data_IF_095526187025
#
_entry.id   IF_095526187025
#
_cell.length_a   1.000
_cell.length_b   1.000
_cell.length_c   1.000
_cell.angle_alpha   90.00
_cell.angle_beta   90.00
_cell.angle_gamma   90.00
#
_symmetry.space_group_name_H-M   'P 1'
#
loop_
_entity.id
_entity.type
_entity.pdbx_description
1 polymer ?
#
# COMPACT_ATOMS: atom_id res chain seq x y z
N UNK A 1 -13.93 20.95 -1.12
CA UNK A 1 -12.83 21.29 0.05
C UNK A 1 -11.32 20.75 -0.08
N UNK A 2 -10.81 20.94 -0.93
CA UNK A 2 -9.09 20.55 -0.98
C UNK A 2 -9.13 19.83 0.66
N UNK A 3 -8.86 18.88 1.42
CA UNK A 3 -8.20 18.44 2.98
C UNK A 3 -6.77 18.34 2.26
N UNK A 4 -6.18 19.35 3.09
CA UNK A 4 -4.67 19.19 2.98
C UNK A 4 -4.47 17.91 4.07
N UNK A 5 -3.32 17.06 3.37
CA UNK A 5 -3.03 16.25 3.85
C UNK A 5 -2.17 16.49 5.25
N UNK A 6 -2.46 16.01 6.61
CA UNK A 6 -1.60 16.08 8.11
C UNK A 6 -0.57 15.53 7.50
N UNK A 7 0.66 15.79 7.33
CA UNK A 7 1.86 15.11 7.84
C UNK A 7 2.51 15.51 9.18
N UNK A 8 2.80 14.10 9.77
CA UNK A 8 3.28 14.10 10.83
C UNK A 8 4.64 13.71 10.82
N UNK A 9 5.68 13.94 11.95
CA UNK A 9 6.98 13.84 12.21
C UNK A 9 7.69 12.56 12.83
N UNK A 10 8.79 12.11 12.56
CA UNK A 10 9.52 10.98 13.62
C UNK A 10 9.21 11.66 15.27
N UNK A 11 9.37 12.99 15.53
CA UNK A 11 8.88 13.48 16.51
C UNK A 11 7.51 13.26 17.17
N UNK A 12 6.62 12.99 15.88
CA UNK A 12 5.39 13.20 16.41
C UNK A 12 4.64 11.71 16.09
N UNK A 13 5.90 10.89 16.29
CA UNK A 13 5.48 9.26 15.94
C UNK A 13 4.55 8.30 16.69
N UNK A 14 4.49 8.84 17.82
CA UNK A 14 2.98 8.76 18.83
C UNK A 14 2.00 8.77 18.74
N UNK A 15 2.19 10.31 18.47
CA UNK A 15 0.75 11.03 18.12
C UNK A 15 0.21 10.29 16.69
N UNK A 16 0.84 9.83 16.20
CA UNK A 16 0.72 9.37 14.16
C UNK A 16 -0.15 7.98 14.46
N UNK A 17 0.87 7.56 15.54
CA UNK A 17 0.02 5.69 15.86
C UNK A 17 -0.97 5.83 16.60
N UNK A 18 -1.13 6.98 17.58
CA UNK A 18 -2.42 6.59 18.07
C UNK A 18 -3.70 7.28 17.17
N UNK A 19 -3.30 8.45 16.51
CA UNK A 19 -4.19 8.49 15.16
C UNK A 19 -5.10 7.51 14.50
N UNK A 20 -4.10 6.45 13.98
CA UNK A 20 -3.98 5.13 13.17
C UNK A 20 -5.05 4.45 13.76
N UNK A 21 -4.88 3.85 15.40
CA UNK A 21 -5.54 3.02 16.41
C UNK A 21 -7.06 3.97 16.75
N UNK A 22 -6.92 5.17 16.66
CA UNK A 22 -8.41 5.90 17.20
C UNK A 22 -8.98 5.77 15.74
N UNK A 23 -8.90 6.21 14.45
CA UNK A 23 -8.87 6.30 13.28
C UNK A 23 -9.22 5.11 12.62
N UNK A 24 -9.03 3.58 13.27
CA UNK A 24 -8.86 2.78 12.01
C UNK A 24 -8.09 2.68 10.66
N UNK A 25 -7.38 3.79 10.65
CA UNK A 25 -6.93 4.21 9.02
C UNK A 25 -5.57 3.58 8.91
N UNK A 26 -4.81 2.54 8.10
CA UNK A 26 -3.16 2.29 8.10
C UNK A 26 -2.38 3.61 7.88
N UNK A 27 -1.37 3.56 8.30
CA UNK A 27 -0.40 4.63 8.65
C UNK A 27 0.54 3.87 7.74
N UNK A 28 0.93 5.16 6.59
CA UNK A 28 2.04 5.51 5.93
C UNK A 28 3.13 5.83 6.26
N UNK A 29 4.38 5.24 6.04
CA UNK A 29 5.60 5.92 6.66
C UNK A 29 6.67 5.95 5.71
N UNK A 30 6.64 7.47 5.45
CA UNK A 30 7.72 7.63 3.94
C UNK A 30 9.16 8.00 4.87
N UNK A 31 10.06 6.98 4.86
CA UNK A 31 11.78 7.44 5.06
C UNK A 31 12.55 7.61 4.35
N UNK A 32 13.09 8.89 4.22
CA UNK A 32 13.33 9.93 3.86
C UNK A 32 14.76 10.56 4.21
N UNK A 33 15.55 11.04 3.67
CA UNK A 33 16.86 11.44 3.94
C UNK A 33 17.46 12.69 3.34
N UNK A 34 18.40 13.40 3.80
CA UNK A 34 18.90 14.59 3.41
C UNK A 34 19.80 14.43 2.08
N UNK A 35 19.80 14.97 1.32
CA UNK A 35 20.24 15.09 -0.62
C UNK A 35 19.73 13.89 -0.83
N UNK A 36 18.36 13.70 -0.70
CA UNK A 36 17.93 12.58 -1.26
C UNK A 36 17.03 12.94 -2.71
N UNK A 37 17.70 12.49 -4.23
CA UNK A 37 16.94 12.97 -5.24
C UNK A 37 15.40 12.49 -5.32
N UNK A 38 15.15 11.16 -4.88
CA UNK A 38 13.94 10.66 -5.44
C UNK A 38 12.86 10.94 -4.10
N UNK A 39 13.71 11.78 -2.62
CA UNK A 39 12.17 12.39 -1.95
C UNK A 39 11.93 13.43 -2.43
N UNK A 40 13.28 14.52 -2.80
CA UNK A 40 12.99 15.70 -3.56
C UNK A 40 11.60 15.71 -4.93
N UNK A 41 11.74 14.22 -5.38
CA UNK A 41 10.75 14.23 -6.71
C UNK A 41 9.74 13.70 -5.97
N UNK A 42 9.56 12.70 -5.35
CA UNK A 42 8.04 12.45 -4.64
C UNK A 42 7.75 14.12 -3.68
N UNK A 43 8.09 14.49 -3.30
CA UNK A 43 7.50 15.62 -2.91
C UNK A 43 7.31 16.92 -3.50
N UNK A 44 7.96 16.87 -4.59
CA UNK A 44 7.35 17.89 -5.52
C UNK A 44 6.78 17.64 -6.71
N UNK A 45 6.26 16.33 -7.16
CA UNK A 45 5.47 15.86 -8.02
C UNK A 45 4.18 14.48 -7.36
N UNK A 46 4.89 14.19 -6.52
CA UNK A 46 4.04 12.61 -5.79
C UNK A 46 2.73 13.23 -5.13
N UNK A 47 3.45 13.95 -3.86
CA UNK A 47 2.77 14.26 -2.67
C UNK A 47 1.99 15.75 -3.05
N UNK A 48 2.05 16.34 -3.84
CA UNK A 48 1.52 17.88 -5.19
C UNK A 48 0.32 17.55 -6.30
N UNK A 49 0.26 16.39 -5.82
CA UNK A 49 -0.63 15.83 -6.89
C UNK A 49 -2.39 15.76 -6.48
N UNK A 50 -2.99 16.08 -6.44
CA UNK A 50 -4.28 16.58 -6.02
C UNK A 50 -5.47 15.01 -6.20
N UNK A 51 -4.83 14.13 -6.77
CA UNK A 51 -5.91 13.10 -6.34
C UNK A 51 -5.21 12.38 -4.78
N UNK A 52 -3.82 12.46 -5.04
CA UNK A 52 -2.72 11.56 -4.02
C UNK A 52 -3.30 12.51 -2.95
N UNK A 53 -3.53 13.72 -2.94
CA UNK A 53 -3.72 14.80 -1.82
C UNK A 53 -5.13 13.90 -0.96
N UNK A 54 -6.08 14.35 -2.05
CA UNK A 54 -7.52 13.60 -1.17
C UNK A 54 -7.29 11.97 -0.79
N UNK A 55 -6.47 11.46 -1.80
CA UNK A 55 -6.65 9.83 -1.04
C UNK A 55 -6.12 9.84 0.33
N UNK A 56 -5.04 9.98 0.40
CA UNK A 56 -4.42 10.37 1.38
C UNK A 56 -4.98 10.80 2.82
N UNK A 57 -5.53 12.11 2.55
CA UNK A 57 -6.04 12.58 3.49
C UNK A 57 -7.23 11.66 4.04
N UNK A 58 -8.14 10.80 2.87
CA UNK A 58 -9.34 10.13 3.05
C UNK A 58 -8.71 8.72 3.64
N UNK A 59 -7.74 8.57 3.31
CA UNK A 59 -7.87 6.87 3.60
C UNK A 59 -6.35 6.43 4.41
N UNK A 60 -5.50 6.84 4.99
CA UNK A 60 -4.40 7.34 5.75
C UNK A 60 -3.98 8.50 7.03
N UNK A 61 -3.74 7.59 7.70
CA UNK A 61 -2.54 8.80 8.64
C UNK A 61 -1.29 8.72 7.54
N UNK A 62 -0.63 9.71 7.65
CA UNK A 62 0.94 10.47 6.91
C UNK A 62 2.00 10.65 7.61
N UNK A 63 3.11 9.85 7.71
CA UNK A 63 4.45 10.17 8.71
C UNK A 63 5.35 10.78 7.45
N UNK A 64 6.24 11.47 7.73
CA UNK A 64 7.54 11.46 7.06
C UNK A 64 8.58 11.36 8.17
N UNK A 65 9.30 10.41 8.00
CA UNK A 65 10.27 10.33 8.96
C UNK A 65 11.84 10.28 8.57
N UNK A 66 12.46 11.17 8.90
CA UNK A 66 14.10 11.49 8.15
C UNK A 66 15.02 10.37 9.29
N UNK A 67 15.29 9.41 8.31
CA UNK A 67 15.98 8.14 8.65
C UNK A 67 17.48 8.65 9.67
N UNK A 68 17.83 9.77 9.48
CA UNK A 68 18.91 10.52 10.16
C UNK A 68 18.78 10.91 11.55
N UNK A 69 17.28 11.17 11.78
CA UNK A 69 16.66 12.30 13.30
C UNK A 69 15.84 10.97 14.27
N UNK A 70 16.01 9.65 13.22
CA UNK A 70 15.38 8.39 14.11
C UNK A 70 16.19 7.82 15.47
N UNK A 71 15.63 7.99 16.23
CA UNK A 71 15.85 7.58 18.02
C UNK A 71 15.80 5.84 18.20
N UNK A 72 16.10 5.54 19.40
CA UNK A 72 16.39 4.32 19.54
C UNK A 72 15.12 3.79 19.77
N UNK A 73 13.86 4.97 20.38
CA UNK A 73 12.57 4.20 20.77
C UNK A 73 11.75 4.23 19.43
N UNK A 74 11.88 5.18 18.80
CA UNK A 74 10.89 5.02 17.34
C UNK A 74 11.61 3.63 16.65
N UNK A 75 12.85 3.42 16.68
CA UNK A 75 13.46 2.76 15.72
C UNK A 75 13.42 1.27 16.27
N UNK A 76 12.79 0.66 17.34
CA UNK A 76 12.49 -0.59 18.18
C UNK A 76 10.78 -0.73 17.57
N UNK A 77 10.07 0.14 17.51
CA UNK A 77 9.02 0.53 17.14
C UNK A 77 8.51 0.28 15.56
N UNK A 78 9.14 1.23 14.95
CA UNK A 78 9.16 1.37 13.61
C UNK A 78 10.25 1.04 12.74
N UNK A 79 11.39 1.36 12.82
CA UNK A 79 12.58 0.47 12.47
C UNK A 79 13.15 -0.72 12.39
N UNK A 80 12.01 -1.53 13.22
CA UNK A 80 12.80 -2.94 12.79
C UNK A 80 13.27 -3.88 11.70
N UNK A 81 12.83 -2.58 10.40
CA UNK A 81 13.65 -2.98 9.24
C UNK A 81 14.40 -2.22 8.92
N UNK A 82 15.32 -2.41 9.00
CA UNK A 82 16.85 -1.66 8.52
C UNK A 82 16.30 -1.01 7.08
N UNK A 83 15.91 0.49 7.05
CA UNK A 83 16.05 1.37 5.73
C UNK A 83 17.23 1.03 5.04
N UNK A 84 17.43 0.51 4.24
CA UNK A 84 18.51 0.27 3.32
C UNK A 84 18.47 1.86 2.06
N UNK A 85 17.72 1.89 2.01
CA UNK A 85 17.51 2.95 0.45
C UNK A 85 16.20 3.95 0.86
N UNK A 86 16.09 5.57 0.15
CA UNK A 86 15.27 6.35 0.31
C UNK A 86 14.87 6.97 -1.09
N UNK A 87 13.63 7.26 -1.22
CA UNK A 87 12.75 7.14 -0.38
C UNK A 87 11.74 5.48 -0.56
N UNK A 88 11.73 5.27 1.09
CA UNK A 88 11.16 4.13 1.87
C UNK A 88 9.77 4.13 2.22
N UNK A 89 8.67 3.35 1.42
CA UNK A 89 6.97 3.75 1.69
C UNK A 89 6.66 2.28 2.57
N UNK A 90 6.78 2.84 3.56
CA UNK A 90 5.88 1.51 4.40
C UNK A 90 4.42 1.80 4.99
N UNK A 91 3.47 0.64 4.45
CA UNK A 91 2.04 0.59 4.90
C UNK A 91 1.73 0.22 6.28
N UNK A 92 1.75 0.48 7.35
CA UNK A 92 1.42 -0.32 8.44
C UNK A 92 -0.43 -0.44 8.77
N UNK A 93 -0.51 -1.21 8.99
CA UNK A 93 -1.85 -1.71 10.30
C UNK A 93 -1.47 -0.76 11.24
N UNK A 94 -2.60 -0.48 12.10
CA UNK A 94 -2.98 0.33 13.32
C UNK A 94 -2.07 -0.69 14.34
N UNK A 95 -2.36 -1.90 14.04
CA UNK A 95 -1.68 -2.98 15.25
C UNK A 95 0.16 -3.14 14.67
N UNK A 96 0.53 -2.20 14.05
CA UNK A 96 2.05 -2.30 13.79
C UNK A 96 2.48 -3.17 12.73
N UNK A 97 1.69 -4.29 12.18
CA UNK A 97 2.11 -5.02 10.96
C UNK A 97 2.13 -4.45 9.44
N UNK A 98 3.29 -4.50 8.82
CA UNK A 98 3.88 -4.27 7.38
C UNK A 98 2.66 -4.78 6.64
N UNK A 99 1.96 -4.04 6.05
CA UNK A 99 0.92 -4.22 4.73
C UNK A 99 1.28 -4.09 3.41
N UNK A 100 2.59 -3.41 3.07
CA UNK A 100 3.23 -3.18 2.10
C UNK A 100 4.51 -2.31 2.19
N UNK A 101 5.52 -2.74 1.26
CA UNK A 101 6.41 -1.98 1.37
C UNK A 101 7.35 -1.40 0.01
N UNK A 102 7.33 -0.61 -0.28
CA UNK A 102 7.84 0.35 -1.52
C UNK A 102 9.18 0.69 -1.57
N UNK A 103 9.98 0.67 -2.50
CA UNK A 103 11.53 1.06 -2.26
C UNK A 103 11.61 2.02 -3.40
N UNK A 104 12.02 3.64 -3.10
CA UNK A 104 12.61 4.54 -4.38
C UNK A 104 11.43 5.27 -4.57
N UNK A 105 11.66 6.06 -5.92
CA UNK A 105 10.86 6.86 -6.19
C UNK A 105 9.51 6.30 -6.94
N UNK A 106 8.31 6.82 -6.70
CA UNK A 106 7.08 6.71 -7.33
C UNK A 106 6.23 7.67 -7.92
N UNK A 107 5.98 7.29 -8.89
CA UNK A 107 4.63 8.70 -9.74
C UNK A 107 3.77 8.40 -9.07
N UNK A 108 2.89 9.72 -9.47
CA UNK A 108 1.85 9.83 -8.96
C UNK A 108 0.65 8.22 -9.02
N UNK A 109 0.34 8.26 -10.38
CA UNK A 109 -0.44 7.13 -11.05
C UNK A 109 0.06 5.59 -9.89
N UNK A 110 0.99 5.51 -10.18
CA UNK A 110 1.89 4.04 -9.62
C UNK A 110 1.43 4.31 -8.12
N UNK A 111 2.01 5.40 -6.97
CA UNK A 111 1.70 5.52 -6.19
C UNK A 111 0.24 5.40 -5.32
N UNK A 112 -0.42 6.09 -6.42
CA UNK A 112 -1.97 5.22 -5.69
C UNK A 112 -2.52 3.91 -6.24
N UNK A 113 -1.73 3.37 -7.34
CA UNK A 113 -1.91 2.22 -7.17
C UNK A 113 -1.82 1.24 -6.19
N UNK A 114 -0.30 1.49 -5.63
CA UNK A 114 0.59 1.47 -4.15
C UNK A 114 -0.31 1.36 -3.13
N UNK A 115 -1.08 2.12 -2.97
CA UNK A 115 -1.70 2.38 -1.56
C UNK A 115 -2.69 1.99 -2.04
N UNK A 116 -3.56 1.69 -2.89
CA UNK A 116 -5.03 0.96 -3.43
C UNK A 116 -4.61 -0.24 -2.61
N UNK A 117 -3.47 -1.63 -3.28
CA UNK A 117 -3.01 -2.59 -2.84
C UNK A 117 -3.32 -3.06 -1.35
N UNK A 118 -2.02 -1.98 -0.87
CA UNK A 118 -2.03 -1.78 0.66
C UNK A 118 -3.08 -1.08 1.54
N UNK A 119 -4.28 -0.33 0.75
CA UNK A 119 -5.56 -0.18 1.75
C UNK A 119 -5.98 -1.62 1.43
N UNK A 120 -6.49 -2.56 0.35
CA UNK A 120 -7.05 -4.00 0.38
C UNK A 120 -6.44 -4.75 1.36
N UNK A 121 -4.85 -4.68 1.02
CA UNK A 121 -4.18 -5.57 2.13
C UNK A 121 -4.79 -5.50 4.12
N UNK A 122 -5.12 -3.73 3.99
CA UNK A 122 -5.61 -3.08 5.64
C UNK A 122 -7.16 -4.45 5.27
N UNK A 123 -8.03 -3.72 4.56
CA UNK A 123 -9.29 -4.72 4.35
C UNK A 123 -9.06 -6.01 4.98
N UNK A 124 -8.49 -6.86 4.37
CA UNK A 124 -8.12 -8.21 4.53
C UNK A 124 -8.28 -8.69 6.11
N UNK A 125 -7.01 -8.12 6.28
CA UNK A 125 -6.86 -8.51 7.44
C UNK A 125 -7.85 -8.26 8.67
N UNK A 126 -8.86 -7.34 8.71
CA UNK A 126 -10.15 -6.80 9.09
C UNK A 126 -11.30 -7.76 8.88
N UNK A 127 -11.15 -8.90 7.71
CA UNK A 127 -12.10 -9.48 7.36
C UNK A 127 -13.15 -8.55 6.24
N UNK A 128 -12.79 -7.56 6.07
CA UNK A 128 -13.37 -7.02 5.30
C UNK A 128 -13.56 -7.59 4.01
N UNK A 129 -13.29 -8.75 3.70
CA UNK A 129 -13.05 -8.81 2.18
C UNK A 129 -13.77 -8.64 0.84
N UNK A 130 -15.21 -8.27 0.98
CA UNK A 130 -15.59 -7.71 -0.02
C UNK A 130 -15.42 -6.79 -0.57
N UNK A 131 -14.83 -5.44 0.46
CA UNK A 131 -14.52 -4.42 0.41
C UNK A 131 -13.05 -4.38 -0.13
N UNK A 132 -12.28 -5.23 0.16
CA UNK A 132 -10.63 -5.51 -0.48
C UNK A 132 -11.00 -5.50 -1.65
N UNK A 133 -11.84 -7.18 -2.37
CA UNK A 133 -12.19 -7.28 -3.51
C UNK A 133 -12.35 -5.86 -4.29
N UNK A 134 -13.20 -5.30 -3.89
CA UNK A 134 -13.86 -4.14 -4.58
C UNK A 134 -12.64 -3.18 -5.04
N UNK A 135 -12.19 -2.88 -3.53
CA UNK A 135 -11.19 -1.60 -4.14
C UNK A 135 -9.73 -2.12 -5.14
N UNK A 136 -9.42 -3.81 -5.13
CA UNK A 136 -8.55 -4.41 -5.79
C UNK A 136 -8.84 -4.39 -7.46
N UNK A 137 -10.18 -4.24 -7.68
CA UNK A 137 -10.94 -4.11 -9.55
C UNK A 137 -10.67 -3.07 -9.25
N UNK A 138 -10.87 -1.88 -8.39
CA UNK A 138 -11.22 -0.35 -8.94
C UNK A 138 -9.95 0.54 -9.06
N UNK A 139 -8.96 -0.25 -8.97
CA UNK A 139 -8.09 0.62 -9.12
C UNK A 139 -7.45 1.53 -10.36
N UNK A 140 -7.38 2.70 -10.83
CA UNK A 140 -8.01 3.48 -11.60
C UNK A 140 -6.59 3.53 -12.84
N UNK A 141 -5.61 3.59 -12.14
CA UNK A 141 -4.14 2.94 -12.64
C UNK A 141 -3.41 1.52 -13.31
N UNK A 142 -4.13 1.15 -12.55
CA UNK A 142 -3.38 -0.61 -12.07
C UNK A 142 -3.56 -0.91 -13.89
N UNK A 143 -4.01 -0.94 -14.93
CA UNK A 143 -3.43 -1.33 -16.34
C UNK A 143 -2.21 -0.64 -16.83
N UNK A 144 -1.78 0.72 -16.44
CA UNK A 144 -0.63 0.99 -16.49
C UNK A 144 0.53 0.72 -16.64
N UNK A 145 0.49 -0.86 -14.96
CA UNK A 145 1.37 -0.91 -14.12
C UNK A 145 1.08 -2.74 -14.07
N UNK A 146 1.55 -2.99 -15.24
CA UNK A 146 1.23 -4.60 -15.68
C UNK A 146 1.68 -5.92 -14.04
N UNK A 147 2.74 -5.32 -13.95
CA UNK A 147 3.04 -6.33 -12.94
C UNK A 147 2.25 -6.36 -11.10
N UNK A 148 1.83 -4.47 -10.97
CA UNK A 148 0.63 -4.12 -10.24
C UNK A 148 -0.59 -4.83 -10.19
N UNK A 149 -0.97 -4.18 -11.41
CA UNK A 149 -2.33 -5.07 -11.80
C UNK A 149 -1.90 -6.74 -11.82
N UNK A 150 -1.41 -7.28 -12.39
CA UNK A 150 -1.30 -8.80 -11.74
C UNK A 150 -0.94 -9.23 -10.39
N UNK A 151 -0.45 -7.96 -9.63
CA UNK A 151 -0.68 -8.40 -8.21
C UNK A 151 -1.93 -8.47 -7.36
N UNK A 152 -2.88 -7.04 -8.03
CA UNK A 152 -4.23 -6.56 -8.16
C UNK A 152 -5.53 -7.79 -7.74
N UNK A 153 -5.21 -8.30 -9.10
CA UNK A 153 -6.08 -9.28 -9.69
C UNK A 153 -5.98 -10.80 -8.44
N UNK A 154 -4.98 -10.76 -8.65
CA UNK A 154 -4.51 -12.14 -8.08
C UNK A 154 -4.73 -11.84 -6.51
N UNK A 155 -4.78 -11.04 -5.46
CA UNK A 155 -4.86 -10.70 -4.23
C UNK A 155 -6.86 -10.42 -4.39
N UNK A 156 -7.40 -10.07 -5.13
CA UNK A 156 -8.81 -9.91 -5.80
C UNK A 156 -9.37 -11.23 -6.02
N UNK A 157 -8.91 -12.49 -6.57
CA UNK A 157 -9.32 -13.68 -5.95
C UNK A 157 -9.22 -14.06 -4.92
N UNK A 158 -8.17 -13.71 -3.95
CA UNK A 158 -8.10 -14.43 -2.43
C UNK A 158 -9.19 -13.86 -1.91
N UNK A 159 -9.30 -12.51 -2.02
CA UNK A 159 -10.67 -11.52 -1.90
C UNK A 159 -12.15 -12.46 -2.11
N UNK A 160 -12.25 -12.48 -2.98
CA UNK A 160 -13.40 -13.13 -3.40
C UNK A 160 -13.28 -14.65 -2.60
N UNK A 161 -12.15 -15.73 -2.39
CA UNK A 161 -12.31 -16.64 -1.74
C UNK A 161 -12.78 -16.73 -0.39
N UNK A 162 -12.27 -15.79 0.15
CA UNK A 162 -12.24 -15.76 1.90
C UNK A 162 -13.86 -14.86 2.12
N UNK A 163 -14.00 -14.14 1.31
CA UNK A 163 -15.53 -13.52 1.04
C UNK A 163 -16.97 -14.90 0.84
N UNK A 164 -16.23 -15.88 0.04
CA UNK A 164 -17.13 -17.03 -0.50
C UNK A 164 -16.74 -18.09 0.64
N UNK A 165 -16.42 -17.93 1.52
CA UNK A 165 -16.43 -19.34 3.00
C UNK A 165 -15.20 -20.39 2.13
N UNK A 166 -14.31 -19.69 1.49
CA UNK A 166 -13.58 -20.61 1.49
C UNK A 166 -13.55 -21.52 -0.35
N UNK A 167 -14.38 -20.71 -0.85
CA UNK A 167 -14.82 -21.60 -2.19
C UNK A 167 -13.91 -20.78 -3.58
N UNK A 168 -13.01 -22.11 -4.10
CA UNK A 168 -12.63 -21.58 -5.32
C UNK A 168 -13.34 -21.38 -6.34
N UNK A 169 -14.35 -21.97 -6.73
CA UNK A 169 -15.05 -21.33 -7.33
C UNK A 169 -15.26 -20.03 -7.90
N UNK A 170 -15.09 -19.08 -6.93
CA UNK A 170 -15.00 -17.50 -6.77
C UNK A 170 -13.52 -17.08 -6.83
N UNK A 171 -12.27 -17.49 -7.12
CA UNK A 171 -11.34 -17.20 -7.03
C UNK A 171 -10.93 -17.70 -8.89
N UNK A 172 -11.23 -19.10 -8.65
CA UNK A 172 -10.50 -19.97 -10.43
C UNK A 172 -10.76 -18.49 -11.59
N UNK A 173 -11.65 -17.46 -11.59
CA UNK A 173 -12.10 -16.68 -12.82
C UNK A 173 -11.10 -15.69 -12.49
N UNK A 174 -10.86 -14.85 -11.33
CA UNK A 174 -9.70 -14.01 -11.63
C UNK A 174 -8.10 -14.62 -11.84
N UNK A 175 -7.94 -16.24 -11.93
CA UNK A 175 -6.58 -16.33 -11.94
C UNK A 175 -6.88 -17.56 -13.22
N UNK A 176 -7.83 -17.31 -14.03
CA UNK A 176 -7.61 -17.88 -15.42
C UNK A 176 -7.60 -15.85 -15.92
N UNK A 177 -8.69 -15.11 -15.06
CA UNK A 177 -8.11 -13.83 -16.34
C UNK A 177 -6.43 -13.35 -16.11
N UNK A 178 -5.50 -13.39 -14.76
CA UNK A 178 -4.92 -13.27 -14.36
C UNK A 178 -3.43 -14.01 -15.77
N UNK A 179 -3.69 -14.99 -15.58
CA UNK A 179 -2.59 -16.26 -16.32
C UNK A 179 -2.75 -15.74 -17.97
N UNK A 180 -4.04 -15.21 -18.21
CA UNK A 180 -4.35 -15.22 -19.41
C UNK A 180 -4.00 -13.41 -20.00
N UNK A 181 -4.15 -12.37 -19.24
CA UNK A 181 -3.65 -11.31 -19.47
C UNK A 181 -2.16 -10.92 -19.01
N UNK A 182 -1.78 -11.67 -18.03
CA UNK A 182 -0.03 -11.02 -17.84
C UNK A 182 0.79 -12.50 -17.47
N UNK A 183 0.47 -13.50 -18.54
CA UNK A 183 1.55 -14.58 -18.47
C UNK A 183 2.57 -14.83 -18.00
N UNK A 184 3.28 -13.86 -18.41
CA UNK A 184 5.03 -13.39 -17.85
C UNK A 184 4.97 -13.38 -16.88
N UNK A 185 4.00 -13.01 -15.36
CA UNK A 185 4.46 -13.00 -14.48
C UNK A 185 4.46 -13.65 -13.07
N UNK A 186 5.40 -13.70 -12.40
CA UNK A 186 5.39 -14.00 -11.12
C UNK A 186 4.34 -14.42 -10.10
N UNK A 187 3.52 -13.42 -10.41
CA UNK A 187 1.64 -13.84 -10.25
C UNK A 187 1.27 -14.52 -10.59
N UNK A 188 1.03 -14.70 -12.46
CA UNK A 188 0.53 -15.60 -12.88
C UNK A 188 1.26 -17.30 -12.44
N UNK A 189 2.17 -17.36 -12.35
CA UNK A 189 3.10 -18.79 -12.03
C UNK A 189 2.56 -18.96 -10.65
N UNK A 190 1.94 -18.14 -9.65
CA UNK A 190 1.16 -18.51 -8.23
C UNK A 190 0.22 -19.22 -8.27
N UNK A 191 -0.95 -18.59 -9.50
CA UNK A 191 -1.92 -19.11 -9.85
C UNK A 191 -2.04 -20.20 -10.93
N UNK A 192 -1.22 -21.08 -11.12
CA UNK A 192 -1.18 -21.76 -11.94
C UNK A 192 -1.62 -23.51 -11.27
N UNK A 193 -1.77 -23.70 -10.20
CA UNK A 193 -2.40 -24.69 -9.35
C UNK A 193 -3.67 -25.16 -10.04
N UNK A 194 -4.46 -24.16 -10.15
CA UNK A 194 -6.09 -24.38 -10.55
C UNK A 194 -5.94 -25.16 -11.41
N UNK A 195 -6.77 -25.90 -12.35
CA UNK A 195 -6.89 -27.25 -13.45
C UNK A 195 -7.59 -25.77 -14.22
N UNK A 196 -7.92 -26.01 -15.49
CA UNK A 196 -8.70 -25.21 -16.73
C UNK A 196 -10.11 -25.79 -16.54
#
# INVERSE_FOLDING_TARGET
MQTAIKFYTESQASEALAAAKATQKPLLIDYWAHNCKGCARMDSLTYEDEQVQEYLSENYIVLKCNVAAVDGAFAKTFLTTAVIWTPSLYIYSPEGVILRTVVGYVSPAQFLTELGIGRAAHQMRRRHFAEAGELLEQLPFAAQYPALHAEAIYWAGIAAFFQHQNSFDHLVGYWADLRKKYPETTWAEKADFIPE
#
